data_IF_897101675840
#
_entry.id   IF_897101675840
#
_cell.length_a   1.000
_cell.length_b   1.000
_cell.length_c   1.000
_cell.angle_alpha   90.00
_cell.angle_beta   90.00
_cell.angle_gamma   90.00
#
_symmetry.space_group_name_H-M   'P 1'
#
loop_
_entity.id
_entity.type
_entity.pdbx_description
1 polymer ?
#
# COMPACT_ATOMS: atom_id res chain seq x y z
N UNK A 1 15.27 -9.01 -23.57
CA UNK A 1 14.00 -9.09 -22.86
C UNK A 1 13.91 -10.16 -22.14
N UNK A 2 13.72 -9.68 -20.32
CA UNK A 2 14.17 -10.72 -19.29
C UNK A 2 12.71 -11.63 -20.06
N UNK A 3 13.38 -13.01 -19.58
CA UNK A 3 12.40 -14.25 -19.33
C UNK A 3 10.99 -14.08 -18.71
N UNK A 4 9.92 -13.53 -18.91
CA UNK A 4 8.69 -13.69 -18.02
C UNK A 4 8.62 -14.99 -17.38
N UNK A 5 8.43 -15.00 -16.40
CA UNK A 5 8.74 -16.37 -15.37
C UNK A 5 6.99 -16.53 -14.81
N UNK A 6 6.27 -17.50 -15.28
CA UNK A 6 5.39 -17.97 -14.83
C UNK A 6 4.83 -19.11 -14.06
N UNK A 7 4.08 -19.34 -12.72
CA UNK A 7 3.94 -20.41 -11.95
C UNK A 7 2.49 -20.77 -12.26
N UNK A 8 2.14 -21.92 -12.59
CA UNK A 8 1.06 -22.64 -13.05
C UNK A 8 0.95 -23.69 -11.67
N UNK A 9 0.25 -23.47 -11.16
CA UNK A 9 -0.22 -24.36 -10.25
C UNK A 9 -2.05 -24.84 -10.49
N UNK A 10 -1.64 -26.50 -10.93
CA UNK A 10 -3.03 -27.58 -10.83
C UNK A 10 -3.05 -28.89 -10.34
N UNK A 11 -3.40 -29.67 -9.82
CA UNK A 11 -3.69 -30.76 -9.89
C UNK A 11 -3.36 -31.86 -10.45
N UNK A 12 -4.16 -31.55 -11.63
CA UNK A 12 -3.68 -32.34 -12.95
C UNK A 12 -3.12 -31.10 -14.32
N UNK A 13 -1.90 -30.81 -13.43
CA UNK A 13 -0.62 -29.94 -14.33
C UNK A 13 -0.33 -30.36 -15.73
N UNK A 14 -0.26 -31.79 -15.30
CA UNK A 14 0.20 -33.01 -16.65
C UNK A 14 -0.55 -32.84 -17.57
N UNK A 15 -1.68 -32.94 -17.80
CA UNK A 15 -2.66 -33.29 -18.54
C UNK A 15 -2.62 -31.26 -19.41
N UNK A 16 -1.82 -30.41 -18.53
CA UNK A 16 -1.97 -28.80 -19.39
C UNK A 16 -0.36 -28.78 -19.91
N UNK A 17 0.23 -29.93 -20.20
CA UNK A 17 1.32 -30.17 -21.30
C UNK A 17 1.04 -29.02 -22.32
N UNK A 18 0.21 -29.57 -23.50
CA UNK A 18 -0.12 -28.20 -24.73
C UNK A 18 0.21 -26.88 -24.77
N UNK A 19 -0.51 -26.88 -23.42
CA UNK A 19 -0.83 -25.29 -22.72
C UNK A 19 0.90 -24.51 -22.48
N UNK A 20 1.27 -25.14 -21.71
CA UNK A 20 2.28 -24.55 -21.36
C UNK A 20 3.64 -24.96 -22.18
N UNK A 21 3.68 -26.19 -23.41
CA UNK A 21 4.14 -25.66 -25.08
C UNK A 21 3.99 -24.90 -25.39
N UNK A 22 2.66 -24.45 -25.56
CA UNK A 22 2.57 -23.33 -26.22
C UNK A 22 2.92 -22.07 -25.42
N UNK A 23 3.28 -21.41 -24.51
CA UNK A 23 3.76 -20.71 -23.83
C UNK A 23 5.31 -20.91 -23.72
N UNK A 24 5.83 -21.70 -23.43
CA UNK A 24 7.29 -21.71 -23.53
C UNK A 24 7.83 -21.63 -25.50
N UNK A 25 7.28 -21.98 -26.21
CA UNK A 25 7.20 -21.45 -27.63
C UNK A 25 7.42 -20.20 -27.71
N UNK A 26 6.38 -19.53 -26.87
CA UNK A 26 6.59 -17.73 -26.74
C UNK A 26 7.61 -17.24 -25.79
N UNK A 27 8.64 -18.14 -25.12
CA UNK A 27 9.70 -17.42 -24.25
C UNK A 27 8.92 -17.02 -22.98
N UNK A 28 7.84 -17.76 -22.47
CA UNK A 28 7.38 -17.40 -20.92
C UNK A 28 8.40 -18.96 -20.18
N UNK A 29 8.91 -18.22 -19.09
CA UNK A 29 9.25 -19.43 -18.83
C UNK A 29 8.41 -20.01 -17.46
N UNK A 30 8.10 -20.86 -17.64
CA UNK A 30 6.34 -21.44 -16.94
C UNK A 30 7.43 -22.96 -15.88
N UNK A 31 7.24 -22.74 -14.65
CA UNK A 31 7.10 -23.40 -13.31
C UNK A 31 5.98 -24.18 -13.09
N UNK A 32 6.18 -25.63 -12.54
CA UNK A 32 4.67 -26.00 -12.49
C UNK A 32 4.43 -26.45 -11.15
N UNK A 33 3.45 -26.31 -10.34
CA UNK A 33 3.03 -26.76 -9.02
C UNK A 33 2.44 -27.60 -8.75
N UNK A 34 1.66 -28.62 -8.06
CA UNK A 34 1.13 -29.65 -7.93
C UNK A 34 -0.05 -29.72 -7.01
N UNK A 35 0.25 -28.46 -6.17
CA UNK A 35 -0.94 -27.72 -5.14
C UNK A 35 0.16 -26.69 -4.61
N UNK A 36 -1.29 -25.94 -3.61
CA UNK A 36 -1.00 -24.64 -3.75
C UNK A 36 0.24 -24.90 -1.97
N UNK A 37 0.63 -26.19 -1.57
CA UNK A 37 1.78 -25.83 -0.75
C UNK A 37 3.05 -25.94 -1.32
N UNK A 38 3.89 -26.33 -2.81
CA UNK A 38 4.56 -26.39 -3.90
C UNK A 38 4.35 -25.18 -4.06
N UNK A 39 3.42 -24.51 -4.73
CA UNK A 39 3.43 -23.26 -4.92
C UNK A 39 4.06 -22.07 -3.92
N UNK A 40 4.11 -21.94 -2.87
CA UNK A 40 4.11 -21.54 -1.79
C UNK A 40 5.48 -21.70 -1.70
N UNK A 41 5.86 -23.02 -1.81
CA UNK A 41 7.67 -23.14 -2.10
C UNK A 41 8.28 -22.82 -3.01
N UNK A 42 7.73 -22.31 -3.73
CA UNK A 42 8.49 -21.59 -5.03
C UNK A 42 8.07 -20.55 -5.26
N UNK A 43 7.12 -19.64 -4.71
CA UNK A 43 7.03 -18.14 -4.50
C UNK A 43 8.39 -17.50 -3.55
N UNK A 44 8.71 -18.93 -2.38
CA UNK A 44 9.51 -18.46 -1.69
C UNK A 44 11.10 -18.56 -1.95
N UNK A 45 11.35 -18.99 -3.26
CA UNK A 45 12.97 -19.62 -3.80
C UNK A 45 12.96 -18.65 -4.37
N UNK A 46 12.27 -18.18 -5.67
CA UNK A 46 12.50 -17.36 -6.88
C UNK A 46 10.82 -16.40 -6.66
N UNK A 47 10.96 -15.09 -7.46
CA UNK A 47 10.21 -14.04 -7.97
C UNK A 47 9.70 -14.38 -9.27
N UNK A 48 8.53 -14.54 -9.44
CA UNK A 48 7.33 -14.79 -10.74
C UNK A 48 6.41 -13.64 -10.55
N UNK A 49 6.88 -13.60 -12.19
CA UNK A 49 5.47 -12.20 -12.61
C UNK A 49 4.24 -12.48 -12.27
N UNK A 50 3.50 -13.98 -12.39
CA UNK A 50 2.21 -14.15 -12.59
C UNK A 50 2.37 -15.46 -12.10
N UNK A 51 0.74 -15.87 -11.20
CA UNK A 51 0.55 -16.91 -10.93
C UNK A 51 -0.80 -17.45 -11.65
N UNK A 52 -0.81 -18.26 -12.25
CA UNK A 52 -2.20 -19.22 -12.72
C UNK A 52 -2.29 -20.36 -11.57
N UNK A 53 -3.27 -19.91 -10.96
CA UNK A 53 -4.26 -20.80 -10.14
C UNK A 53 -5.33 -21.67 -10.48
N UNK A 54 -5.02 -22.72 -10.12
CA UNK A 54 -6.53 -23.78 -10.00
C UNK A 54 -7.28 -23.81 -8.44
N UNK A 55 -8.52 -23.34 -8.69
CA UNK A 55 -9.44 -23.52 -7.52
C UNK A 55 -9.91 -24.75 -7.03
N UNK A 56 -9.88 -25.69 -7.64
CA UNK A 56 -10.05 -27.27 -6.84
C UNK A 56 -8.71 -28.18 -7.00
N UNK A 57 -8.07 -27.64 -5.99
CA UNK A 57 -6.73 -28.66 -5.63
C UNK A 57 -7.38 -29.67 -4.41
N UNK A 58 -6.54 -30.85 -4.16
CA UNK A 58 -6.55 -31.53 -2.50
C UNK A 58 -6.09 -30.35 -2.00
N UNK A 59 -6.15 -30.22 -0.59
CA UNK A 59 -5.21 -30.15 0.73
C UNK A 59 -5.90 -28.50 0.31
N UNK A 60 -4.67 -27.14 0.01
CA UNK A 60 -5.10 -26.22 0.24
C UNK A 60 -5.78 -26.00 -1.06
N UNK A 61 -7.15 -25.33 -0.74
CA UNK A 61 -7.49 -24.92 -2.28
C UNK A 61 -7.11 -23.60 -2.76
N UNK A 62 -7.48 -23.23 -3.99
CA UNK A 62 -6.49 -21.87 -4.93
C UNK A 62 -7.53 -20.48 -3.55
N UNK A 63 -8.83 -20.55 -3.09
CA UNK A 63 -8.78 -19.68 -2.28
C UNK A 63 -7.54 -19.33 -1.19
N UNK A 64 -7.78 -20.29 -0.46
CA UNK A 64 -6.79 -20.67 0.55
C UNK A 64 -5.12 -19.91 -0.19
N UNK A 65 -5.07 -20.89 -0.98
CA UNK A 65 -3.58 -20.72 -1.96
C UNK A 65 -3.12 -19.17 -2.24
N UNK A 66 -4.17 -18.19 -2.27
CA UNK A 66 -4.10 -17.25 -3.15
C UNK A 66 -4.28 -16.05 -1.85
N UNK A 67 -4.66 -16.25 -0.53
CA UNK A 67 -4.43 -15.96 0.52
C UNK A 67 -3.47 -15.74 1.24
N UNK A 68 -2.74 -16.52 0.99
CA UNK A 68 -1.59 -16.94 1.56
C UNK A 68 -0.18 -16.12 0.65
N UNK A 69 -0.65 -16.51 -1.02
CA UNK A 69 0.42 -15.75 -1.79
C UNK A 69 0.41 -14.10 -1.81
N UNK A 70 -1.15 -13.65 -1.34
CA UNK A 70 -1.07 -12.10 -1.16
C UNK A 70 -0.53 -11.43 0.17
N UNK A 71 -0.51 -12.72 1.28
CA UNK A 71 0.06 -11.97 2.43
C UNK A 71 1.87 -11.97 2.22
N UNK A 72 2.34 -13.07 1.62
CA UNK A 72 3.63 -12.70 1.49
C UNK A 72 3.99 -11.72 0.44
N UNK A 73 3.34 -11.60 -1.12
CA UNK A 73 4.02 -11.11 -2.37
C UNK A 73 2.11 -10.36 -1.98
N UNK A 74 2.12 -9.19 -1.84
CA UNK A 74 0.81 -8.66 -2.02
C UNK A 74 0.33 -8.18 -3.93
N UNK A 75 1.78 -7.72 -4.47
CA UNK A 75 1.70 -7.83 -5.83
C UNK A 75 1.48 -8.32 -6.82
N UNK A 76 1.91 -9.41 -6.58
CA UNK A 76 1.83 -10.89 -7.47
C UNK A 76 0.75 -11.15 -8.07
N UNK A 77 0.53 -10.84 -9.23
CA UNK A 77 -0.85 -11.32 -10.05
C UNK A 77 -0.85 -12.82 -10.08
N UNK A 78 -2.20 -13.12 -9.49
CA UNK A 78 -2.82 -14.11 -9.34
C UNK A 78 -4.19 -14.61 -10.48
N UNK A 79 -4.07 -15.52 -11.29
CA UNK A 79 -5.26 -16.05 -12.47
C UNK A 79 -5.74 -16.75 -12.11
N UNK A 80 -6.70 -17.28 -11.13
CA UNK A 80 -8.05 -17.93 -10.87
C UNK A 80 -8.16 -18.46 -12.00
N UNK A 81 -8.58 -20.06 -12.42
CA UNK A 81 -8.87 -20.96 -12.79
C UNK A 81 -9.84 -22.06 -12.42
N UNK A 82 -11.07 -21.64 -12.51
CA UNK A 82 -12.22 -22.14 -11.87
C UNK A 82 -13.32 -23.25 -12.88
N UNK A 83 -14.01 -24.28 -12.18
CA UNK A 83 -14.55 -24.71 -13.26
C UNK A 83 -16.41 -24.02 -13.11
N UNK A 84 -16.64 -22.91 -12.54
CA UNK A 84 -18.10 -22.62 -12.10
C UNK A 84 -17.61 -21.15 -11.93
N UNK A 85 -19.29 -20.41 -12.59
CA UNK A 85 -19.85 -19.35 -12.71
C UNK A 85 -19.93 -19.02 -11.26
N UNK A 86 -20.56 -19.66 -10.43
CA UNK A 86 -20.53 -19.47 -9.16
C UNK A 86 -19.94 -19.18 -8.17
N UNK A 87 -18.52 -19.46 -8.46
CA UNK A 87 -17.22 -19.33 -7.67
C UNK A 87 -17.10 -17.61 -7.40
N UNK A 88 -17.21 -17.27 -8.74
CA UNK A 88 -16.87 -15.87 -9.19
C UNK A 88 -17.67 -15.05 -8.25
N UNK A 89 -18.37 -15.39 -7.85
CA UNK A 89 -19.84 -14.59 -6.90
C UNK A 89 -18.63 -14.41 -5.32
N UNK A 90 -18.24 -15.09 -5.24
CA UNK A 90 -17.34 -15.71 -3.69
C UNK A 90 -16.34 -14.66 -3.82
N UNK A 91 -15.60 -14.28 -5.14
CA UNK A 91 -14.24 -14.04 -5.24
C UNK A 91 -14.07 -12.13 -5.25
N UNK A 92 -15.92 -12.05 -6.10
CA UNK A 92 -16.54 -10.54 -5.82
C UNK A 92 -16.54 -9.95 -4.33
N UNK A 93 -16.87 -11.02 -3.63
CA UNK A 93 -16.90 -10.73 -1.89
C UNK A 93 -15.45 -10.77 -0.98
N UNK A 94 -14.44 -11.65 -2.05
CA UNK A 94 -13.11 -11.72 -1.06
C UNK A 94 -12.74 -10.49 -1.77
N UNK A 95 -12.85 -9.65 -2.75
CA UNK A 95 -12.55 -8.48 -2.76
C UNK A 95 -11.48 -8.00 -3.72
N UNK A 96 -11.33 -7.79 -5.18
CA UNK A 96 -9.84 -7.43 -5.66
C UNK A 96 -8.59 -8.12 -5.43
N UNK A 97 -8.59 -9.13 -4.91
CA UNK A 97 -7.27 -9.74 -4.57
C UNK A 97 -6.92 -10.37 -6.02
N UNK A 98 -7.74 -10.61 -6.87
CA UNK A 98 -7.52 -11.49 -8.40
C UNK A 98 -7.14 -10.72 -9.01
N UNK A 99 -6.06 -10.95 -10.50
CA UNK A 99 -5.89 -10.07 -11.58
C UNK A 99 -6.90 -9.89 -12.80
N UNK A 100 -7.21 -11.83 -12.46
CA UNK A 100 -8.68 -12.06 -13.74
C UNK A 100 -8.63 -13.47 -13.45
N UNK A 101 -9.68 -14.22 -14.08
CA UNK A 101 -10.23 -15.30 -13.41
C UNK A 101 -10.65 -16.18 -15.28
N UNK A 102 -10.52 -17.11 -15.27
CA UNK A 102 -10.64 -18.33 -16.49
C UNK A 102 -11.35 -19.26 -16.43
N UNK A 103 -12.45 -19.66 -16.61
CA UNK A 103 -13.26 -20.84 -16.78
C UNK A 103 -13.00 -22.18 -17.67
N UNK A 104 -13.25 -23.29 -16.76
CA UNK A 104 -12.60 -24.58 -17.09
C UNK A 104 -13.54 -24.89 -18.31
N UNK A 105 -13.37 -25.22 -19.80
CA UNK A 105 -12.24 -25.56 -19.96
C UNK A 105 -11.58 -24.63 -20.88
N UNK A 106 -10.17 -24.42 -20.62
CA UNK A 106 -9.03 -23.15 -21.12
C UNK A 106 -8.69 -23.50 -22.39
N UNK A 107 -8.36 -22.70 -23.47
CA UNK A 107 -7.79 -22.72 -24.06
C UNK A 107 -6.29 -22.17 -24.29
N UNK A 108 -5.36 -21.99 -25.35
CA UNK A 108 -3.81 -21.50 -25.27
C UNK A 108 -4.13 -20.21 -25.20
N UNK A 109 -4.91 -19.86 -25.98
CA UNK A 109 -5.07 -18.61 -26.64
C UNK A 109 -5.63 -17.76 -25.25
N UNK A 110 -6.87 -18.26 -24.64
CA UNK A 110 -7.22 -17.61 -23.34
C UNK A 110 -6.26 -17.39 -22.18
N UNK A 111 -5.23 -18.05 -22.15
CA UNK A 111 -4.38 -17.91 -20.71
C UNK A 111 -3.15 -16.83 -21.81
N UNK A 112 -2.91 -17.05 -23.03
CA UNK A 112 -1.93 -16.01 -23.49
C UNK A 112 -2.67 -14.55 -23.51
N UNK A 113 -3.99 -14.11 -23.91
CA UNK A 113 -4.67 -13.01 -23.17
C UNK A 113 -4.64 -12.45 -21.90
N UNK A 114 -5.11 -13.63 -21.29
CA UNK A 114 -5.24 -12.87 -19.85
C UNK A 114 -3.72 -12.69 -19.12
N UNK A 115 -2.73 -13.58 -19.77
CA UNK A 115 -1.32 -12.76 -19.45
C UNK A 115 -0.95 -12.09 -19.76
N UNK A 116 -0.82 -11.58 -21.06
CA UNK A 116 -0.68 -10.38 -21.41
C UNK A 116 -1.46 -9.20 -21.07
N UNK A 117 -2.71 -9.52 -21.00
CA UNK A 117 -3.49 -8.54 -20.29
C UNK A 117 -3.39 -7.73 -19.11
N UNK A 118 -2.94 -8.75 -17.78
CA UNK A 118 -2.58 -8.59 -16.65
C UNK A 118 -1.40 -8.11 -16.25
N UNK A 119 0.12 -8.17 -17.16
CA UNK A 119 1.38 -7.93 -17.66
C UNK A 119 0.95 -6.53 -18.33
N UNK A 120 0.72 -6.09 -19.10
CA UNK A 120 0.88 -5.29 -19.74
C UNK A 120 0.08 -3.88 -18.91
N UNK A 121 -1.11 -4.15 -18.25
CA UNK A 121 -1.87 -3.17 -17.56
C UNK A 121 -0.91 -2.84 -16.09
N UNK A 122 0.04 -4.25 -15.43
CA UNK A 122 0.91 -3.95 -14.59
C UNK A 122 1.98 -3.09 -14.93
N UNK A 123 2.22 -2.95 -16.16
CA UNK A 123 3.55 -2.57 -16.38
C UNK A 123 3.13 -0.86 -17.12
N UNK A 124 1.88 -0.50 -17.46
CA UNK A 124 1.47 0.29 -18.04
C UNK A 124 0.97 1.48 -16.74
N UNK A 125 0.50 0.74 -15.60
CA UNK A 125 0.22 1.38 -14.24
C UNK A 125 1.47 2.08 -13.69
N UNK A 126 3.18 0.80 -13.59
CA UNK A 126 4.40 1.21 -13.18
C UNK A 126 4.70 2.26 -13.91
N UNK A 127 5.17 2.42 -15.38
CA UNK A 127 5.56 3.45 -16.20
C UNK A 127 4.89 4.97 -15.84
N UNK A 128 3.51 4.92 -15.63
CA UNK A 128 2.83 5.56 -15.77
C UNK A 128 2.70 6.21 -14.11
N UNK A 129 3.12 5.81 -13.10
CA UNK A 129 3.19 5.86 -11.62
C UNK A 129 4.73 7.02 -11.67
N UNK A 130 5.58 6.00 -11.77
CA UNK A 130 7.34 6.53 -12.56
C UNK A 130 6.99 7.81 -12.95
N UNK A 131 6.46 7.64 -14.16
CA UNK A 131 6.44 9.19 -15.27
C UNK A 131 5.81 11.06 -13.97
N UNK A 132 4.90 10.21 -13.36
CA UNK A 132 4.33 10.94 -12.45
C UNK A 132 5.18 11.29 -11.48
N UNK A 133 5.61 10.71 -11.14
CA UNK A 133 6.97 11.16 -10.22
C UNK A 133 7.91 11.64 -10.19
N UNK A 134 8.05 11.61 -11.21
CA UNK A 134 9.41 12.07 -12.43
C UNK A 134 8.84 13.51 -12.42
N UNK A 135 7.65 13.99 -12.70
CA UNK A 135 7.06 15.04 -13.03
C UNK A 135 7.32 16.09 -11.02
N UNK A 136 6.45 15.28 -10.37
CA UNK A 136 6.56 15.92 -9.34
C UNK A 136 7.67 16.15 -8.56
N UNK A 137 8.78 15.44 -8.69
CA UNK A 137 10.09 15.45 -8.17
C UNK A 137 10.54 16.69 -8.22
N UNK A 138 10.75 17.09 -9.68
CA UNK A 138 11.02 18.85 -9.41
C UNK A 138 10.18 20.26 -8.14
N UNK A 139 9.09 19.86 -8.46
CA UNK A 139 8.08 21.04 -7.71
C UNK A 139 8.22 20.13 -6.45
N UNK A 140 8.17 18.98 -6.13
CA UNK A 140 8.92 18.92 -4.43
C UNK A 140 9.86 19.50 -4.27
N UNK A 141 11.06 19.50 -4.98
CA UNK A 141 12.03 20.03 -4.76
C UNK A 141 12.46 21.77 -4.35
N UNK A 142 11.13 22.38 -5.58
CA UNK A 142 10.84 23.84 -5.27
C UNK A 142 10.28 24.25 -4.29
N UNK A 143 9.16 23.27 -4.18
CA UNK A 143 8.55 23.33 -3.01
C UNK A 143 9.01 23.19 -1.61
N UNK A 144 10.07 22.47 -1.18
CA UNK A 144 10.97 22.52 -0.12
C UNK A 144 11.60 23.62 0.08
N UNK A 145 12.37 24.34 -0.74
CA UNK A 145 12.83 25.57 -0.77
C UNK A 145 12.17 26.18 -0.24
N UNK A 146 10.73 26.28 -0.50
CA UNK A 146 9.93 27.78 -0.06
C UNK A 146 8.99 27.23 1.45
N UNK A 147 9.39 26.66 1.59
CA UNK A 147 8.14 25.77 2.88
C UNK A 147 8.83 26.95 4.00
N UNK A 148 7.26 28.03 4.52
CA UNK A 148 7.89 28.44 5.06
C UNK A 148 7.00 28.29 7.03
N UNK A 149 5.47 28.13 6.34
CA UNK A 149 4.42 27.72 7.53
C UNK A 149 4.30 26.41 8.03
N UNK A 150 3.72 26.38 8.92
CA UNK A 150 3.36 24.79 9.41
C UNK A 150 2.21 24.12 8.76
N UNK A 151 1.16 24.57 7.85
CA UNK A 151 0.42 24.61 7.14
C UNK A 151 1.21 23.92 5.99
N UNK A 152 2.04 24.23 5.38
CA UNK A 152 2.59 23.66 4.23
C UNK A 152 3.67 22.74 4.30
N UNK A 153 4.52 22.30 5.65
CA UNK A 153 5.01 21.36 5.89
C UNK A 153 4.04 20.03 6.43
N UNK A 154 2.72 20.56 6.66
CA UNK A 154 1.53 19.06 6.84
C UNK A 154 1.70 19.12 5.48
N UNK A 155 1.34 19.49 4.51
CA UNK A 155 1.04 19.48 3.36
C UNK A 155 2.46 18.84 2.19
N UNK A 156 3.23 18.94 2.63
CA UNK A 156 4.72 19.00 2.30
C UNK A 156 4.89 16.95 2.56
N UNK A 157 4.86 16.25 4.11
CA UNK A 157 4.46 15.55 4.59
C UNK A 157 3.86 14.42 4.23
N UNK A 158 2.59 14.91 3.65
CA UNK A 158 1.47 14.13 3.16
C UNK A 158 2.02 13.74 1.80
N UNK A 159 2.27 15.18 1.04
CA UNK A 159 3.14 14.08 -0.36
C UNK A 159 4.04 13.61 -0.45
N UNK A 160 5.04 13.40 0.53
CA UNK A 160 5.83 12.39 0.66
C UNK A 160 5.63 11.07 1.00
N UNK A 161 4.55 10.76 1.94
CA UNK A 161 3.88 9.59 2.09
C UNK A 161 3.20 9.22 1.08
N UNK A 162 2.18 10.06 0.36
CA UNK A 162 1.94 9.97 -0.40
C UNK A 162 2.46 9.02 -2.09
N UNK A 163 3.80 10.06 -2.19
CA UNK A 163 4.71 8.99 -3.20
C UNK A 163 5.40 7.64 -2.73
N UNK A 164 5.22 7.84 -1.53
CA UNK A 164 6.34 6.53 -0.46
C UNK A 164 4.88 5.10 -0.98
N UNK A 165 4.41 5.53 -0.56
CA UNK A 165 2.85 4.43 -0.80
C UNK A 165 2.84 3.66 -1.96
N UNK A 166 2.47 4.99 -3.23
CA UNK A 166 2.49 4.63 -4.60
C UNK A 166 4.23 4.22 -5.29
N UNK A 167 5.19 4.17 -4.99
CA UNK A 167 6.60 3.68 -5.32
C UNK A 167 6.03 2.46 -4.24
N UNK A 168 6.50 2.19 -3.47
CA UNK A 168 6.35 1.06 -2.82
C UNK A 168 5.53 -0.02 -3.84
N UNK A 169 4.53 0.01 -4.78
CA UNK A 169 3.73 -1.13 -5.23
C UNK A 169 4.49 -1.28 -6.62
N UNK A 170 5.80 -0.37 -6.92
CA UNK A 170 6.52 -0.22 -7.89
C UNK A 170 7.81 -0.94 -7.74
N UNK A 171 7.82 -2.42 -8.75
CA UNK A 171 9.35 -3.01 -8.73
C UNK A 171 10.48 -1.92 -9.53
N UNK A 172 10.87 -0.72 -8.87
CA UNK A 172 11.97 0.11 -9.20
C UNK A 172 12.54 0.64 -8.55
N UNK A 173 13.51 0.23 -7.96
CA UNK A 173 14.58 0.60 -6.38
C UNK A 173 14.95 2.05 -6.79
N UNK A 174 14.96 1.98 -8.25
CA UNK A 174 15.72 3.66 -8.43
C UNK A 174 15.32 4.89 -8.22
N UNK A 175 13.66 4.84 -8.47
CA UNK A 175 12.60 5.69 -8.05
C UNK A 175 12.19 6.02 -6.21
N UNK A 176 12.67 4.93 -5.66
CA UNK A 176 12.40 5.13 -4.39
C UNK A 176 13.54 5.82 -3.30
N UNK A 177 14.71 4.92 -3.56
CA UNK A 177 16.18 5.88 -3.39
C UNK A 177 16.17 7.18 -3.87
N UNK A 178 15.66 7.87 -4.85
CA UNK A 178 15.32 9.16 -4.93
C UNK A 178 14.06 9.70 -3.78
N UNK A 179 13.21 9.29 -3.71
CA UNK A 179 12.11 9.40 -2.42
C UNK A 179 12.72 9.77 -1.59
N UNK A 180 13.78 8.81 -1.02
CA UNK A 180 14.19 8.98 0.51
C UNK A 180 15.27 9.67 0.35
N UNK A 181 15.78 9.76 -0.74
CA UNK A 181 17.15 11.41 -0.51
C UNK A 181 16.03 12.51 -0.41
N UNK A 182 14.96 12.76 -1.17
CA UNK A 182 14.03 13.55 -0.95
C UNK A 182 13.73 14.05 0.42
N UNK A 183 12.91 12.97 1.04
CA UNK A 183 12.38 12.31 2.56
C UNK A 183 13.42 13.09 3.39
N UNK A 184 15.32 12.67 3.30
CA UNK A 184 16.30 13.32 4.32
C UNK A 184 16.84 14.93 4.00
N UNK A 185 16.61 15.37 2.53
CA UNK A 185 16.25 16.73 2.83
C UNK A 185 15.21 17.61 3.32
N UNK A 186 13.79 17.06 3.32
CA UNK A 186 12.95 17.63 3.75
C UNK A 186 13.02 17.18 5.33
N UNK A 187 13.54 16.31 5.81
CA UNK A 187 13.84 16.13 7.66
C UNK A 187 14.86 17.23 8.27
N UNK A 188 15.54 17.75 7.17
CA UNK A 188 16.88 18.45 7.55
C UNK A 188 16.15 19.55 7.64
N UNK A 189 15.32 20.14 6.62
CA UNK A 189 14.63 21.50 6.32
C UNK A 189 13.79 21.88 7.22
N UNK A 190 12.65 20.46 7.89
CA UNK A 190 12.13 20.23 8.85
C UNK A 190 12.25 20.80 10.15
N UNK A 191 13.30 20.15 10.26
CA UNK A 191 14.40 20.38 11.63
C UNK A 191 14.76 21.55 11.91
N UNK A 192 14.92 22.36 11.00
CA UNK A 192 15.27 23.53 11.07
C UNK A 192 14.21 24.83 10.98
N UNK A 193 13.17 24.07 10.73
CA UNK A 193 11.91 25.27 10.69
C UNK A 193 11.57 24.88 12.23
N UNK A 194 10.96 23.54 12.56
CA UNK A 194 11.09 23.14 14.07
C UNK A 194 12.34 24.19 15.06
N UNK A 195 13.34 24.26 14.92
CA UNK A 195 14.10 24.77 15.52
C UNK A 195 13.88 26.20 15.98
N UNK A 196 13.93 26.78 14.73
CA UNK A 196 13.04 28.25 15.20
C UNK A 196 12.19 28.69 15.28
N UNK A 197 10.97 27.83 15.20
CA UNK A 197 9.47 28.06 15.26
C UNK A 197 8.95 27.66 16.36
N UNK A 198 9.18 26.25 17.14
CA UNK A 198 8.77 25.66 17.97
C UNK A 198 8.49 26.21 19.19
N UNK A 199 9.55 27.00 19.86
CA UNK A 199 9.79 28.19 21.00
C UNK A 199 8.72 28.94 20.99
N UNK A 200 8.47 29.58 20.10
CA UNK A 200 7.18 30.62 19.89
C UNK A 200 5.80 30.19 19.85
N UNK A 201 5.69 28.94 19.60
CA UNK A 201 4.07 28.64 19.59
C UNK A 201 3.76 28.01 20.80
N UNK A 202 4.62 28.56 22.13
CA UNK A 202 3.92 28.77 23.29
C UNK A 202 3.80 30.04 23.96
N UNK A 203 3.84 30.88 22.74
CA UNK A 203 3.58 32.29 23.97
C UNK A 203 2.08 32.89 23.27
N UNK A 204 1.55 32.37 22.40
CA UNK A 204 0.03 32.35 22.27
C UNK A 204 -0.51 31.24 21.34
N UNK A 205 -1.73 30.75 21.36
CA UNK A 205 -2.63 29.77 20.79
C UNK A 205 -3.13 30.14 19.79
N UNK A 206 -3.09 31.53 19.37
CA UNK A 206 -3.72 31.83 18.29
C UNK A 206 -2.69 32.35 17.18
N UNK A 207 -2.97 31.65 15.88
CA UNK A 207 -2.13 31.88 14.42
C UNK A 207 -1.08 30.74 14.50
N UNK A 208 -0.89 29.47 15.75
CA UNK A 208 0.00 28.29 15.68
C UNK A 208 -0.66 27.08 15.68
N UNK A 209 0.11 26.50 15.33
CA UNK A 209 -0.77 24.55 14.82
C UNK A 209 -1.08 24.15 16.49
N UNK A 210 -1.76 23.22 15.99
CA UNK A 210 -2.31 22.59 16.83
C UNK A 210 -1.44 21.54 18.04
N UNK A 211 -1.27 21.45 19.03
CA UNK A 211 0.15 21.16 19.33
C UNK A 211 -0.33 19.36 20.63
N UNK A 212 0.20 19.07 20.85
CA UNK A 212 -0.39 17.80 21.74
C UNK A 212 -1.07 18.28 22.91
N UNK A 213 -0.77 19.08 23.81
CA UNK A 213 -1.45 19.59 24.59
C UNK A 213 -2.95 20.37 24.58
N UNK A 214 -2.76 20.77 23.46
CA UNK A 214 -3.93 21.75 23.07
C UNK A 214 -4.89 20.69 21.95
N UNK A 215 -4.55 19.72 21.34
CA UNK A 215 -5.41 18.78 20.67
C UNK A 215 -6.68 18.16 21.31
N UNK A 216 -6.90 18.36 22.59
CA UNK A 216 -7.80 17.45 23.00
C UNK A 216 -8.82 19.20 23.04
N UNK A 217 -8.89 20.05 23.89
CA UNK A 217 -9.34 21.21 24.09
C UNK A 217 -9.84 21.75 22.36
N UNK A 218 -9.07 21.40 21.23
CA UNK A 218 -9.53 22.53 19.88
C UNK A 218 -10.36 21.35 19.50
N UNK A 219 -10.22 20.45 19.82
CA UNK A 219 -10.41 18.59 18.33
C UNK A 219 -11.65 18.10 18.54
N UNK A 220 -11.05 17.85 20.37
CA UNK A 220 -11.82 16.32 20.51
C UNK A 220 -12.98 16.91 21.51
N UNK A 221 -12.81 18.05 22.50
CA UNK A 221 -14.11 18.37 23.02
C UNK A 221 -15.32 19.07 22.25
N UNK A 222 -15.04 20.12 20.87
CA UNK A 222 -16.19 20.51 20.53
C UNK A 222 -16.89 19.46 19.86
N UNK A 223 -16.64 18.25 19.45
CA UNK A 223 -16.85 17.41 18.74
C UNK A 223 -17.72 16.18 19.78
N UNK A 224 -17.51 15.95 21.08
CA UNK A 224 -17.88 15.51 22.11
C UNK A 224 -19.47 16.33 22.75
N UNK A 225 -19.14 17.82 22.94
CA UNK A 225 -20.38 18.58 23.43
C UNK A 225 -21.43 18.23 22.39
N UNK A 226 -20.91 17.66 21.08
CA UNK A 226 -22.67 17.95 19.74
C UNK A 226 -23.10 16.50 20.02
N UNK A 227 -22.34 15.32 19.78
CA UNK A 227 -22.68 14.06 19.69
C UNK A 227 -22.43 12.89 20.84
N UNK A 228 -22.60 12.16 20.99
CA UNK A 228 -22.26 11.01 21.46
C UNK A 228 -20.62 10.36 20.68
N UNK A 229 -20.27 10.03 20.90
CA UNK A 229 -18.22 10.18 20.84
C UNK A 229 -17.28 8.81 21.41
N UNK A 230 -16.81 8.35 20.78
CA UNK A 230 -15.71 6.92 21.10
C UNK A 230 -14.64 7.79 20.54
N UNK A 231 -13.90 8.04 21.82
CA UNK A 231 -12.39 8.55 21.51
C UNK A 231 -11.44 7.32 21.31
N UNK A 232 -10.80 7.51 19.96
CA UNK A 232 -9.95 5.93 20.15
C UNK A 232 -8.48 6.53 19.88
N UNK A 233 -7.38 6.36 20.56
CA UNK A 233 -6.07 6.87 20.74
C UNK A 233 -5.15 5.32 19.93
N UNK A 234 -4.36 5.21 18.89
CA UNK A 234 -3.90 4.78 18.87
C UNK A 234 -2.40 5.06 18.45
N UNK A 235 -1.72 4.24 19.68
CA UNK A 235 0.29 4.71 20.25
C UNK A 235 0.72 4.59 19.35
N UNK A 236 1.94 5.15 18.71
CA UNK A 236 2.66 5.00 17.72
C UNK A 236 2.28 4.68 16.42
N UNK A 237 1.26 5.26 16.02
CA UNK A 237 0.22 4.69 14.75
C UNK A 237 1.18 5.64 14.14
N UNK A 238 2.27 5.51 12.95
CA UNK A 238 2.02 6.81 11.60
C UNK A 238 1.55 7.06 10.82
N UNK A 239 1.32 7.91 9.77
CA UNK A 239 0.57 8.38 9.02
C UNK A 239 0.61 7.62 7.75
N UNK A 240 1.76 7.20 7.34
CA UNK A 240 1.71 6.23 6.22
C UNK A 240 1.39 4.29 6.61
N UNK A 241 1.29 4.33 7.72
CA UNK A 241 0.64 3.28 8.44
C UNK A 241 -0.90 3.28 8.29
N UNK A 242 -1.41 4.26 8.92
CA UNK A 242 -2.72 4.68 9.19
C UNK A 242 -3.15 5.34 7.53
N UNK A 243 -2.28 5.38 6.59
CA UNK A 243 -2.73 5.87 4.95
C UNK A 243 -2.93 3.66 4.59
N UNK A 244 -2.37 3.27 4.62
CA UNK A 244 -2.44 1.46 4.39
C UNK A 244 -3.69 1.25 4.85
N UNK A 245 -4.02 1.63 6.50
CA UNK A 245 -4.76 1.00 6.79
C UNK A 245 -5.98 1.44 6.74
N UNK A 246 -6.48 2.71 6.21
CA UNK A 246 -8.08 3.21 6.58
C UNK A 246 -8.68 2.65 4.89
N UNK A 247 -8.25 2.47 3.78
CA UNK A 247 -9.30 1.50 3.04
C UNK A 247 -9.82 0.26 3.80
N UNK A 248 -9.41 -0.55 4.97
CA UNK A 248 -10.35 -1.36 5.37
C UNK A 248 -11.22 -0.85 6.43
N UNK A 249 -10.89 0.17 6.94
CA UNK A 249 -12.12 0.81 7.27
C UNK A 249 -13.20 2.10 6.74
N UNK A 250 -12.77 1.63 5.67
CA UNK A 250 -14.15 2.50 4.74
C UNK A 250 -15.14 1.96 4.10
N UNK A 251 -14.92 0.37 4.58
CA UNK A 251 -16.46 -0.27 4.39
C UNK A 251 -17.01 -0.23 5.76
N UNK A 252 -16.61 0.21 6.98
CA UNK A 252 -17.95 0.12 8.00
C UNK A 252 -17.78 1.37 8.87
N UNK A 253 -16.88 2.33 8.24
CA UNK A 253 -16.89 3.87 8.54
C UNK A 253 -16.99 5.05 7.67
N UNK A 254 -17.73 6.19 7.69
CA UNK A 254 -17.20 7.13 6.49
C UNK A 254 -16.17 8.00 7.37
N UNK A 255 -15.03 8.64 6.75
CA UNK A 255 -14.05 9.55 6.98
C UNK A 255 -14.72 10.58 6.92
N UNK A 256 -14.97 11.91 7.48
CA UNK A 256 -15.18 13.03 7.87
C UNK A 256 -14.73 14.08 7.70
N UNK A 257 -13.66 14.17 8.76
CA UNK A 257 -12.10 15.12 8.71
C UNK A 257 -10.98 14.14 8.57
N UNK A 258 -9.70 14.56 8.24
CA UNK A 258 -8.45 14.19 8.37
C UNK A 258 -7.54 15.41 8.52
N UNK A 259 -7.41 15.38 9.91
CA UNK A 259 -5.73 16.70 9.82
C UNK A 259 -4.77 15.79 10.79
N UNK A 260 -4.04 16.66 10.47
CA UNK A 260 -2.53 16.52 11.60
C UNK A 260 -2.45 17.41 12.30
N UNK A 261 -1.71 17.20 13.07
CA UNK A 261 -1.43 18.11 14.88
C UNK A 261 0.59 17.72 14.93
N UNK A 262 1.12 18.76 15.11
CA UNK A 262 2.24 18.35 15.97
C UNK A 262 2.78 18.39 17.15
N UNK A 263 3.20 16.99 17.22
CA UNK A 263 3.69 16.67 18.58
C UNK A 263 4.30 17.44 19.48
N UNK A 264 4.59 17.56 21.06
CA UNK A 264 5.05 17.96 21.54
C UNK A 264 6.51 17.40 21.49
N UNK A 265 7.70 17.41 22.35
CA UNK A 265 8.79 17.22 21.91
C UNK A 265 9.11 17.59 23.81
N UNK A 266 9.79 16.30 24.09
CA UNK A 266 10.58 15.50 23.41
C UNK A 266 9.10 14.36 22.91
N UNK A 267 8.93 13.77 21.60
CA UNK A 267 7.87 13.18 21.34
C UNK A 267 7.69 11.45 21.84
N UNK A 268 8.11 11.39 22.64
CA UNK A 268 8.12 10.16 23.84
C UNK A 268 6.95 10.09 24.41
N UNK A 269 6.13 8.38 24.15
CA UNK A 269 5.25 8.41 24.70
C UNK A 269 4.40 9.06 25.74
N UNK A 270 5.41 9.33 26.58
CA UNK A 270 5.40 9.21 28.71
C UNK A 270 4.88 11.03 28.72
N UNK A 271 5.46 11.48 27.49
CA UNK A 271 4.81 13.10 27.83
C UNK A 271 3.96 13.61 26.53
N UNK A 272 3.96 12.97 25.33
CA UNK A 272 3.48 13.58 23.77
C UNK A 272 1.69 13.05 24.19
N UNK A 273 1.62 11.87 24.62
CA UNK A 273 0.28 10.98 24.76
C UNK A 273 -0.30 11.69 26.24
N UNK A 274 0.80 12.13 27.27
CA UNK A 274 -0.21 12.08 28.36
C UNK A 274 -0.82 13.47 28.55
N UNK A 275 -0.09 14.82 27.71
CA UNK A 275 0.13 15.84 27.29
C UNK A 275 -1.31 16.07 26.43
N UNK A 276 -2.19 15.35 25.41
CA UNK A 276 -3.30 15.12 25.08
C UNK A 276 -4.25 14.89 25.82
N UNK A 277 -4.43 14.55 27.00
CA UNK A 277 -5.33 14.30 28.48
C UNK A 277 -5.26 15.13 29.26
N UNK A 278 -4.00 15.37 29.54
CA UNK A 278 -3.90 16.57 30.60
C UNK A 278 -4.26 18.24 30.05
N UNK A 279 -4.17 18.39 29.11
CA UNK A 279 -4.14 19.31 28.59
C UNK A 279 -3.19 20.23 28.74
N UNK A 280 -1.49 20.08 29.34
CA UNK A 280 -0.73 20.34 30.26
C UNK A 280 0.26 20.14 29.57
N UNK A 281 1.88 20.92 29.52
CA UNK A 281 3.11 20.17 28.94
C UNK A 281 3.77 19.69 29.92
N UNK A 282 4.37 19.22 29.34
CA UNK A 282 5.39 18.43 30.85
C UNK A 282 6.65 19.48 31.15
N UNK A 283 6.25 19.51 32.77
CA UNK A 283 7.32 19.98 33.59
C UNK A 283 8.77 19.73 33.71
#
# INVERSE_FOLDING_TARGET
MSDIKVLWVDDEIELLKPHILFLEKRNYNVTKALSGTEALEEIKKQNFDIVFLDENMPGLTGIETLAEIKEYQANLPVVMITKSEEEYIMEEAIGSKIADYLIKPVNPNQILLSLKKTLDLSRLVSEKTTSSYQQEFRKIATDLSMVNSYEEWVEMYQKLVYWELELENIDDSGMFEILESQKNEANIQFCKFIDKNYPHWFNSEEGNPTLSHTLFKHKVLPVIEKQKTLFVVIDNLRYDQWKAFEPFLNSSFKKDTEELYYSILPTATQYARNSIFSGLMPS
#
